data_IF_634664615151
#
_entry.id   IF_634664615151
#
_cell.length_a   1.000
_cell.length_b   1.000
_cell.length_c   1.000
_cell.angle_alpha   90.00
_cell.angle_beta   90.00
_cell.angle_gamma   90.00
#
_symmetry.space_group_name_H-M   'P 1'
#
loop_
_entity.id
_entity.type
_entity.pdbx_description
1 polymer ?
#
# COMPACT_ATOMS: atom_id res chain seq x y z
N UNK A 1 63.31 -32.79 21.10
CA UNK A 1 64.68 -31.81 20.45
C UNK A 1 63.80 -30.52 19.51
N UNK A 2 64.35 -29.22 19.71
CA UNK A 2 62.92 -28.28 19.08
C UNK A 2 63.53 -27.46 18.08
N UNK A 3 62.98 -26.69 17.23
CA UNK A 3 63.01 -25.96 16.88
C UNK A 3 61.89 -25.18 16.27
N UNK A 4 61.83 -23.99 17.04
CA UNK A 4 60.98 -22.97 15.78
C UNK A 4 61.40 -22.12 15.09
N UNK A 5 60.08 -21.79 14.65
CA UNK A 5 59.85 -20.34 13.98
C UNK A 5 58.30 -19.77 13.87
N UNK A 6 58.19 -18.68 13.95
CA UNK A 6 56.74 -17.79 14.21
C UNK A 6 56.85 -17.10 12.97
N UNK A 7 55.32 -16.71 12.71
CA UNK A 7 55.17 -15.70 12.38
C UNK A 7 53.83 -14.92 13.06
N UNK A 8 53.50 -13.90 13.49
CA UNK A 8 52.86 -12.84 13.89
C UNK A 8 51.50 -12.67 13.30
N UNK A 9 50.34 -12.18 14.67
CA UNK A 9 49.15 -12.00 14.25
C UNK A 9 48.51 -10.86 13.83
N UNK A 10 47.66 -10.53 13.61
CA UNK A 10 46.95 -9.04 13.70
C UNK A 10 45.32 -9.56 14.12
N UNK A 11 44.97 -9.56 15.08
CA UNK A 11 43.89 -9.55 15.44
C UNK A 11 43.01 -7.87 15.51
N UNK A 12 41.76 -7.93 15.01
CA UNK A 12 41.11 -6.18 15.16
C UNK A 12 39.64 -6.53 15.56
N UNK A 13 39.13 -6.50 16.80
CA UNK A 13 38.04 -6.08 17.91
C UNK A 13 38.11 -4.34 17.19
N UNK A 14 36.61 -4.48 17.44
CA UNK A 14 36.02 -3.22 17.74
C UNK A 14 33.97 -3.58 17.87
N UNK A 15 33.65 -3.61 18.81
CA UNK A 15 33.14 -2.76 20.00
C UNK A 15 31.90 -1.86 19.80
N UNK A 16 31.16 -2.24 20.02
CA UNK A 16 29.87 -1.23 20.35
C UNK A 16 29.98 -0.02 20.32
N UNK A 17 29.13 0.90 20.27
CA UNK A 17 28.55 1.93 21.18
C UNK A 17 27.17 1.86 21.78
N UNK A 18 27.05 2.13 22.92
CA UNK A 18 25.76 2.51 24.15
C UNK A 18 26.44 4.57 24.10
N UNK A 19 24.85 5.00 23.84
CA UNK A 19 24.45 5.72 24.47
C UNK A 19 25.56 7.20 25.55
N UNK A 20 25.30 8.17 24.82
CA UNK A 20 25.48 9.27 26.08
C UNK A 20 24.81 10.25 25.23
N UNK A 21 24.18 11.17 25.75
CA UNK A 21 23.45 12.91 25.74
C UNK A 21 24.83 13.94 26.46
N UNK A 22 24.80 14.89 25.43
CA UNK A 22 24.90 16.01 26.22
C UNK A 22 24.40 17.14 25.15
N UNK A 23 24.20 18.35 25.66
CA UNK A 23 23.35 19.47 25.08
C UNK A 23 24.55 20.48 25.36
N UNK A 24 24.83 21.47 24.71
CA UNK A 24 24.81 22.56 24.62
C UNK A 24 24.95 23.88 23.27
N UNK A 25 24.59 25.26 23.84
CA UNK A 25 24.03 25.96 22.51
C UNK A 25 24.89 27.01 22.04
N UNK A 26 24.34 27.21 20.97
CA UNK A 26 24.90 28.53 20.40
C UNK A 26 26.65 28.58 19.36
N UNK A 27 26.29 29.72 18.28
CA UNK A 27 27.05 30.14 17.54
C UNK A 27 27.31 30.72 16.17
N UNK A 28 26.26 31.62 15.59
CA UNK A 28 26.30 31.62 14.02
C UNK A 28 28.11 32.21 13.95
N UNK A 29 28.24 32.33 12.35
CA UNK A 29 29.14 32.63 11.53
C UNK A 29 29.02 33.08 10.55
N UNK A 30 28.98 33.80 9.78
CA UNK A 30 29.07 34.63 8.31
C UNK A 30 30.83 34.71 8.09
N UNK A 31 30.67 34.20 6.83
CA UNK A 31 32.27 34.89 6.35
C UNK A 31 31.90 34.35 4.67
N UNK A 32 31.79 35.45 4.28
CA UNK A 32 31.91 36.25 3.00
C UNK A 32 33.30 36.31 2.70
N UNK A 33 33.82 35.53 1.59
CA UNK A 33 35.82 35.69 0.28
C UNK A 33 35.28 35.73 -0.93
N UNK A 34 35.53 37.58 -1.27
CA UNK A 34 35.65 37.88 -2.76
C UNK A 34 36.67 37.39 -3.25
N UNK A 35 37.18 37.31 -4.58
CA UNK A 35 37.95 37.51 -4.92
C UNK A 35 37.54 37.86 -6.35
N UNK A 36 38.12 38.72 -7.13
CA UNK A 36 38.41 40.16 -8.07
C UNK A 36 39.09 39.89 -9.16
N UNK A 37 39.40 39.53 -10.50
CA UNK A 37 40.18 40.71 -11.66
C UNK A 37 40.10 39.60 -12.97
N UNK A 38 39.66 39.83 -14.02
CA UNK A 38 39.80 41.06 -15.00
C UNK A 38 39.60 40.92 -16.31
N UNK A 39 39.40 42.47 -16.48
CA UNK A 39 39.11 42.97 -17.83
C UNK A 39 38.83 42.34 -19.35
N UNK A 40 38.02 42.59 -20.09
CA UNK A 40 38.12 43.59 -21.15
C UNK A 40 36.70 44.38 -21.60
N UNK A 41 36.91 45.13 -22.42
CA UNK A 41 36.40 46.38 -22.54
C UNK A 41 35.32 46.13 -24.08
N UNK A 42 33.94 46.51 -23.88
CA UNK A 42 33.29 46.66 -25.52
C UNK A 42 32.36 47.80 -25.02
N UNK A 43 32.15 49.01 -25.13
CA UNK A 43 31.34 49.52 -25.13
C UNK A 43 29.78 49.87 -26.53
N UNK A 44 28.58 49.57 -26.27
CA UNK A 44 27.40 49.78 -26.76
C UNK A 44 26.66 50.22 -26.63
N UNK A 45 26.40 50.95 -27.03
CA UNK A 45 24.94 52.73 -26.86
C UNK A 45 23.76 52.05 -26.57
N UNK A 46 22.97 52.53 -25.42
CA UNK A 46 21.94 51.80 -25.37
C UNK A 46 20.64 53.08 -25.93
N UNK A 47 19.99 52.52 -26.96
CA UNK A 47 19.20 52.92 -27.43
C UNK A 47 17.49 52.68 -26.28
N UNK A 48 16.82 54.01 -26.06
CA UNK A 48 15.81 54.07 -24.97
C UNK A 48 14.80 53.95 -25.35
N UNK A 49 14.03 52.65 -25.98
CA UNK A 49 12.83 52.44 -26.56
C UNK A 49 11.70 52.22 -25.28
N UNK A 50 10.55 53.61 -25.30
CA UNK A 50 9.25 53.24 -23.78
C UNK A 50 8.73 52.49 -24.33
N UNK A 51 8.73 51.21 -23.61
CA UNK A 51 7.63 50.21 -23.24
C UNK A 51 6.18 50.21 -22.81
N UNK A 52 5.39 50.72 -23.04
CA UNK A 52 4.10 50.98 -22.39
C UNK A 52 3.98 49.38 -21.41
N UNK A 53 3.88 49.62 -19.85
CA UNK A 53 3.20 48.41 -19.05
C UNK A 53 1.82 48.58 -18.97
N UNK A 54 1.12 48.10 -19.64
CA UNK A 54 -0.39 47.26 -19.85
C UNK A 54 -0.05 46.31 -18.60
N UNK A 55 -0.93 46.98 -17.12
CA UNK A 55 -1.55 46.11 -15.60
C UNK A 55 -1.99 45.53 -16.36
N UNK A 56 -1.28 43.43 -16.40
CA UNK A 56 -1.84 42.42 -16.24
C UNK A 56 -2.64 42.08 -14.84
N UNK A 57 -3.88 42.38 -14.82
CA UNK A 57 -4.80 42.06 -14.02
C UNK A 57 -4.32 40.58 -13.59
N UNK A 58 -3.51 40.09 -12.65
CA UNK A 58 -3.40 38.93 -11.85
C UNK A 58 -4.90 38.09 -11.29
N UNK A 59 -5.42 37.39 -11.96
CA UNK A 59 -6.40 36.48 -11.66
C UNK A 59 -5.80 35.52 -10.39
N UNK A 60 -5.95 35.62 -9.08
CA UNK A 60 -5.69 35.26 -8.63
C UNK A 60 -6.90 33.62 -8.75
N UNK A 61 -6.81 32.72 -9.38
CA UNK A 61 -7.46 31.44 -9.32
C UNK A 61 -6.71 30.89 -8.02
N UNK A 62 -7.66 30.52 -6.65
CA UNK A 62 -7.69 30.39 -5.54
C UNK A 62 -7.61 28.89 -5.80
N UNK A 63 -6.28 28.44 -5.73
CA UNK A 63 -5.68 26.28 -5.53
C UNK A 63 -6.74 26.24 -4.77
N UNK A 64 -7.75 24.96 -4.79
CA UNK A 64 -8.56 24.76 -3.36
C UNK A 64 -7.62 24.19 -2.61
N UNK A 65 -7.73 24.34 -1.46
CA UNK A 65 -6.70 24.02 -0.24
C UNK A 65 -6.86 22.09 -0.38
N UNK A 66 -5.73 21.67 -0.30
CA UNK A 66 -5.50 20.25 -0.55
C UNK A 66 -6.32 19.00 0.39
N UNK A 67 -6.83 19.86 1.38
CA UNK A 67 -7.50 19.39 2.19
C UNK A 67 -9.07 19.38 1.94
N UNK A 68 -9.49 20.53 1.33
CA UNK A 68 -11.06 20.63 0.61
C UNK A 68 -10.92 19.52 -0.40
N UNK A 69 -9.63 19.46 -1.30
CA UNK A 69 -9.65 18.69 -2.45
C UNK A 69 -10.16 17.46 -2.25
N UNK A 70 -9.12 16.87 -0.86
CA UNK A 70 -9.11 15.29 -0.50
C UNK A 70 -10.68 14.93 0.38
N UNK A 71 -11.30 15.59 0.96
CA UNK A 71 -12.83 15.66 1.55
C UNK A 71 -13.65 15.12 0.50
N UNK A 72 -13.81 16.29 -0.59
CA UNK A 72 -14.25 16.30 -1.97
C UNK A 72 -14.14 14.87 -2.48
N UNK A 73 -13.30 13.89 -2.44
CA UNK A 73 -12.43 12.77 -3.32
C UNK A 73 -13.40 11.38 -2.05
N UNK A 74 -12.84 12.04 -0.88
CA UNK A 74 -13.29 10.95 -0.09
C UNK A 74 -15.30 10.24 -0.05
N UNK A 75 -16.10 11.61 0.12
CA UNK A 75 -17.38 12.30 -0.30
C UNK A 75 -17.33 11.54 -1.47
N UNK A 76 -17.33 11.58 -2.77
CA UNK A 76 -17.43 11.23 -3.95
C UNK A 76 -16.78 9.34 -3.88
N UNK A 77 -16.13 9.26 -3.14
CA UNK A 77 -15.90 7.47 -3.15
C UNK A 77 -16.99 6.84 -2.04
N UNK A 78 -17.13 7.59 -1.29
CA UNK A 78 -18.18 6.76 0.03
C UNK A 78 -19.51 7.46 -0.77
N UNK A 79 -19.93 8.19 -1.59
CA UNK A 79 -21.41 8.39 -2.42
C UNK A 79 -21.63 7.29 -3.54
N UNK A 80 -20.10 6.88 -4.30
CA UNK A 80 -20.73 5.71 -5.16
C UNK A 80 -20.90 4.25 -4.51
N UNK A 81 -19.82 3.93 -3.18
CA UNK A 81 -19.69 3.02 -2.88
C UNK A 81 -21.22 2.66 -1.95
N UNK A 82 -21.81 3.24 -1.75
CA UNK A 82 -23.19 3.03 -0.75
C UNK A 82 -24.26 3.39 -2.28
N UNK A 83 -23.91 3.95 -3.47
CA UNK A 83 -24.86 4.44 -4.57
C UNK A 83 -25.10 2.66 -5.15
N UNK A 84 -23.75 2.08 -5.57
CA UNK A 84 -23.76 0.29 -5.83
C UNK A 84 -23.97 -0.12 -5.04
N UNK A 85 -23.98 -0.60 -3.40
CA UNK A 85 -24.27 -1.19 -2.75
C UNK A 85 -25.60 -1.35 -2.29
N UNK A 86 -26.54 0.18 -2.70
CA UNK A 86 -27.97 0.18 -2.48
C UNK A 86 -28.32 -0.65 -3.98
N UNK A 87 -27.79 0.01 -5.16
CA UNK A 87 -27.83 -0.74 -6.06
C UNK A 87 -28.05 -2.07 -6.51
N UNK A 88 -27.42 -2.87 -5.92
CA UNK A 88 -26.98 -4.41 -5.80
C UNK A 88 -27.26 -5.47 -4.54
N UNK A 89 -28.50 -4.19 -4.12
CA UNK A 89 -29.03 -5.05 -2.21
C UNK A 89 -28.31 -5.89 -1.51
N UNK A 90 -27.10 -5.16 -1.47
CA UNK A 90 -25.92 -5.39 -0.59
C UNK A 90 -25.96 -5.12 0.62
N UNK A 91 -26.88 -4.37 0.98
CA UNK A 91 -26.91 -4.14 2.05
C UNK A 91 -27.86 -5.22 2.93
N UNK A 92 -27.14 -5.71 4.23
CA UNK A 92 -27.75 -6.55 4.84
C UNK A 92 -27.66 -6.74 6.19
N UNK A 93 -28.52 -6.06 6.91
CA UNK A 93 -28.57 -6.01 8.39
C UNK A 93 -28.67 -7.17 9.14
N UNK A 94 -27.14 -7.63 9.78
CA UNK A 94 -27.10 -8.84 10.37
C UNK A 94 -27.09 -8.72 11.93
N UNK A 95 -27.42 -9.75 12.87
CA UNK A 95 -27.59 -9.41 14.30
C UNK A 95 -25.98 -9.39 14.73
N UNK A 96 -25.43 -10.02 13.88
CA UNK A 96 -23.43 -10.54 14.31
C UNK A 96 -23.02 -9.90 13.21
N UNK A 97 -21.45 -9.08 13.49
CA UNK A 97 -20.51 -9.20 12.04
C UNK A 97 -20.13 -10.72 11.66
N UNK A 98 -19.81 -10.96 10.26
CA UNK A 98 -19.18 -12.18 10.35
C UNK A 98 -17.91 -12.09 10.59
N UNK A 99 -17.36 -13.47 10.94
CA UNK A 99 -16.41 -13.47 12.07
C UNK A 99 -15.04 -13.91 10.75
N UNK A 100 -15.12 -13.80 9.47
CA UNK A 100 -14.03 -13.55 8.60
C UNK A 100 -14.00 -12.04 8.01
N UNK A 101 -14.40 -11.59 8.67
CA UNK A 101 -14.75 -9.96 8.27
C UNK A 101 -13.99 -9.37 9.42
N UNK A 102 -14.87 -9.75 10.98
CA UNK A 102 -14.00 -9.31 11.76
C UNK A 102 -12.77 -9.84 11.73
N UNK A 103 -12.46 -11.14 11.83
CA UNK A 103 -10.60 -11.35 11.45
C UNK A 103 -9.60 -10.26 10.47
N UNK A 104 -10.40 -9.53 9.52
CA UNK A 104 -9.64 -7.93 8.69
C UNK A 104 -9.44 -7.64 9.09
N UNK A 105 -10.06 -6.85 10.32
CA UNK A 105 -10.05 -5.85 10.80
C UNK A 105 -8.85 -5.60 11.78
N UNK A 106 -8.12 -4.95 12.03
CA UNK A 106 -6.94 -4.41 13.19
C UNK A 106 -7.81 -3.78 14.38
N UNK A 107 -7.57 -2.96 15.18
CA UNK A 107 -8.23 -2.50 16.12
C UNK A 107 -6.90 -1.79 17.41
N UNK A 108 -6.79 -0.47 17.10
CA UNK A 108 -5.78 0.43 17.57
C UNK A 108 -7.16 1.11 18.31
N UNK A 109 -6.68 0.52 20.43
CA UNK A 109 -7.52 1.53 20.87
C UNK A 109 -6.92 3.04 21.35
N UNK A 110 -5.58 3.21 21.18
CA UNK A 110 -5.05 4.35 21.55
C UNK A 110 -5.90 5.78 21.24
N UNK A 111 -5.62 5.46 19.52
CA UNK A 111 -6.44 6.68 18.73
C UNK A 111 -8.07 5.94 18.24
N UNK A 112 -8.58 5.20 18.86
CA UNK A 112 -10.01 5.01 18.29
C UNK A 112 -9.74 4.75 16.55
N UNK A 113 -9.06 3.33 16.30
CA UNK A 113 -8.89 3.26 14.85
C UNK A 113 -9.12 1.61 14.78
N UNK A 114 -9.73 1.67 13.64
CA UNK A 114 -9.56 0.03 12.89
C UNK A 114 -9.05 0.41 11.46
N UNK A 115 -8.69 -0.48 11.30
CA UNK A 115 -7.74 -0.99 9.70
C UNK A 115 -8.57 -1.86 9.15
N UNK A 116 -8.70 -2.20 7.82
CA UNK A 116 -9.04 -3.11 7.48
C UNK A 116 -8.32 -3.58 6.38
N UNK A 117 -7.73 -4.49 6.54
CA UNK A 117 -6.48 -5.27 6.20
C UNK A 117 -7.25 -5.91 4.87
N UNK A 118 -6.37 -5.47 3.39
CA UNK A 118 -6.81 -5.78 2.18
C UNK A 118 -5.57 -5.88 1.74
N UNK A 119 -5.22 -7.50 1.38
CA UNK A 119 -3.35 -7.54 0.72
C UNK A 119 -3.34 -7.07 -0.22
N UNK A 120 -1.99 -6.41 -0.84
CA UNK A 120 -1.52 -5.86 -1.74
C UNK A 120 -1.85 -4.47 -2.16
N UNK A 121 -2.64 -3.62 -1.05
CA UNK A 121 -2.55 -2.41 -0.93
C UNK A 121 -1.31 -1.25 0.04
N UNK A 122 -0.80 -2.00 0.59
CA UNK A 122 -0.07 -1.81 1.32
C UNK A 122 -0.10 -1.80 2.95
N UNK A 123 -0.98 -3.08 2.79
CA UNK A 123 -1.00 -3.38 4.35
C UNK A 123 -0.23 -3.72 5.53
N UNK A 124 1.04 -4.20 5.07
CA UNK A 124 2.61 -4.51 5.72
C UNK A 124 2.86 -3.18 6.46
N UNK A 125 2.55 -1.79 5.58
CA UNK A 125 3.15 -0.60 6.24
C UNK A 125 1.96 -0.27 6.97
N UNK A 126 0.61 -0.24 6.57
CA UNK A 126 -0.26 -0.27 7.71
C UNK A 126 -0.60 -0.98 9.56
N UNK A 127 -0.16 -2.15 8.96
CA UNK A 127 0.07 -2.74 10.44
C UNK A 127 1.38 -2.63 10.91
N UNK A 128 2.63 -1.69 10.48
CA UNK A 128 3.72 -1.21 10.96
C UNK A 128 3.17 -0.01 11.53
N UNK A 129 2.69 0.75 11.13
CA UNK A 129 1.63 2.27 11.05
C UNK A 129 1.30 1.71 13.00
N UNK A 130 0.26 0.69 12.82
CA UNK A 130 -0.83 0.49 14.07
C UNK A 130 0.17 0.10 15.48
N UNK A 131 1.38 -0.98 14.95
CA UNK A 131 2.44 -1.20 15.73
C UNK A 131 2.75 -0.26 16.57
N UNK A 132 3.61 0.59 15.65
CA UNK A 132 4.02 2.11 16.36
C UNK A 132 3.30 3.14 17.04
N UNK A 133 1.63 3.03 16.68
CA UNK A 133 0.92 4.03 17.29
C UNK A 133 0.20 3.14 18.86
N UNK A 134 0.86 1.50 18.89
CA UNK A 134 0.41 0.71 20.26
C UNK A 134 1.37 1.33 21.21
N UNK A 135 2.25 1.30 20.67
CA UNK A 135 3.97 1.03 21.61
C UNK A 135 4.32 2.11 22.24
N UNK A 136 4.50 3.24 21.57
CA UNK A 136 4.73 4.70 22.45
C UNK A 136 6.70 4.42 22.38
N UNK A 137 7.21 3.56 21.03
CA UNK A 137 8.45 3.32 20.53
C UNK A 137 8.98 4.37 19.80
N UNK A 138 10.04 4.81 20.01
CA UNK A 138 11.03 5.81 19.42
C UNK A 138 11.30 4.40 18.69
N UNK A 139 11.01 4.12 17.79
CA UNK A 139 11.19 2.75 17.07
C UNK A 139 11.09 3.60 15.53
N UNK A 140 11.51 3.22 14.95
CA UNK A 140 11.63 3.68 13.28
C UNK A 140 10.94 2.52 12.22
N UNK A 141 10.04 2.34 11.60
CA UNK A 141 9.53 1.61 10.49
C UNK A 141 10.26 0.77 9.80
N UNK A 142 11.35 0.81 9.68
CA UNK A 142 12.47 0.45 9.12
C UNK A 142 12.60 -0.72 9.68
N UNK A 143 13.03 -0.51 11.15
CA UNK A 143 13.33 -1.23 12.18
C UNK A 143 12.64 -2.50 12.45
N UNK A 144 11.04 -2.79 11.88
CA UNK A 144 10.25 -3.97 12.28
C UNK A 144 9.94 -4.60 11.19
N UNK A 145 10.45 -5.99 11.52
CA UNK A 145 10.98 -6.79 10.12
C UNK A 145 9.68 -7.13 9.46
N UNK A 146 9.61 -7.49 8.08
CA UNK A 146 8.59 -7.99 7.35
C UNK A 146 7.56 -9.41 7.49
N UNK A 147 7.96 -9.83 8.43
CA UNK A 147 7.48 -11.41 8.27
C UNK A 147 7.04 -11.34 10.05
N UNK A 148 8.15 -10.41 11.05
CA UNK A 148 7.11 -10.50 12.28
C UNK A 148 6.05 -9.26 12.39
N UNK A 149 6.02 -8.50 11.91
CA UNK A 149 4.52 -7.66 11.82
C UNK A 149 3.22 -8.54 11.42
N UNK A 150 3.59 -9.44 10.53
CA UNK A 150 2.67 -10.53 9.64
C UNK A 150 2.21 -11.89 11.05
N UNK A 151 2.84 -11.71 12.21
CA UNK A 151 2.79 -13.09 13.05
C UNK A 151 2.43 -12.45 14.22
N UNK A 152 2.83 -11.20 14.74
CA UNK A 152 2.97 -10.83 15.85
C UNK A 152 1.08 -10.68 16.14
N UNK A 153 1.20 -10.75 18.17
CA UNK A 153 0.25 -10.93 18.61
C UNK A 153 -0.32 -9.75 19.36
N UNK A 154 0.46 -8.48 19.06
CA UNK A 154 0.70 -6.71 19.60
C UNK A 154 -0.27 -6.36 19.05
N UNK A 155 -0.54 -6.58 17.71
CA UNK A 155 -1.99 -5.95 17.02
C UNK A 155 -3.05 -6.59 16.96
N UNK A 156 -3.97 -6.27 17.74
CA UNK A 156 -5.59 -7.15 17.98
C UNK A 156 -5.89 -6.90 16.61
N UNK A 157 -6.84 -8.13 16.49
CA UNK A 157 -8.17 -7.99 14.98
C UNK A 157 -9.35 -7.87 16.03
N UNK A 158 -10.15 -7.48 15.06
CA UNK A 158 -11.61 -7.17 15.86
C UNK A 158 -12.73 -8.43 16.27
N UNK A 159 -12.10 -9.33 15.68
CA UNK A 159 -12.76 -11.28 16.24
C UNK A 159 -12.43 -11.39 17.28
N UNK A 160 -11.08 -11.09 18.14
CA UNK A 160 -10.69 -11.75 19.25
C UNK A 160 -11.41 -10.61 20.55
N UNK A 161 -12.50 -9.62 20.30
CA UNK A 161 -13.41 -9.72 21.00
C UNK A 161 -14.92 -9.92 21.05
N UNK A 162 -15.73 -10.08 22.39
CA UNK A 162 -16.52 -10.41 22.14
C UNK A 162 -17.52 -9.70 20.87
N UNK A 163 -18.97 -10.04 21.00
CA UNK A 163 -19.73 -9.72 19.55
C UNK A 163 -20.07 -8.18 20.53
N UNK A 164 -20.45 -8.08 21.42
CA UNK A 164 -20.82 -6.59 22.18
C UNK A 164 -19.61 -5.62 21.97
N UNK A 165 -18.81 -5.78 21.97
CA UNK A 165 -17.28 -4.62 21.90
C UNK A 165 -17.63 -4.43 20.49
N UNK A 166 -17.41 -5.86 19.74
CA UNK A 166 -17.15 -5.35 18.07
C UNK A 166 -18.38 -4.50 18.22
N UNK A 167 -19.68 -4.47 18.15
CA UNK A 167 -20.40 -3.59 17.47
C UNK A 167 -20.50 -2.19 18.33
N UNK A 168 -19.32 -1.93 19.66
CA UNK A 168 -19.00 -0.46 20.23
C UNK A 168 -18.20 -0.07 19.50
N UNK A 169 -17.20 -1.04 19.02
CA UNK A 169 -15.71 -0.13 18.47
C UNK A 169 -16.24 0.06 17.20
N UNK A 170 -17.23 -0.51 16.41
CA UNK A 170 -17.18 -0.54 15.05
C UNK A 170 -18.40 0.74 15.13
N UNK A 171 -19.14 1.27 16.01
CA UNK A 171 -19.76 2.41 16.02
C UNK A 171 -18.85 3.21 16.89
N UNK A 172 -17.66 3.91 17.24
CA UNK A 172 -16.90 4.55 18.18
C UNK A 172 -15.61 4.97 17.19
N UNK A 173 -15.19 4.04 16.59
CA UNK A 173 -13.93 3.90 15.99
C UNK A 173 -13.91 5.11 14.73
N UNK A 174 -12.99 5.02 14.21
CA UNK A 174 -12.47 5.56 12.81
C UNK A 174 -12.40 4.35 12.20
N UNK A 175 -13.16 4.05 11.21
CA UNK A 175 -13.05 2.81 10.41
C UNK A 175 -12.37 3.03 8.80
N UNK A 176 -11.10 2.44 8.79
CA UNK A 176 -10.40 2.70 7.43
C UNK A 176 -9.97 1.52 6.28
N UNK A 177 -10.29 1.48 5.29
CA UNK A 177 -10.04 0.68 4.18
C UNK A 177 -9.03 1.23 3.36
N UNK A 178 -8.43 0.60 2.13
CA UNK A 178 -7.88 1.26 1.22
C UNK A 178 -8.05 -0.05 0.12
N UNK A 179 -8.13 0.48 -1.40
CA UNK A 179 -8.51 -0.29 -1.74
C UNK A 179 -7.20 0.13 -3.01
N UNK A 180 -7.29 -1.08 -4.59
CA UNK A 180 -6.17 -1.15 -5.15
C UNK A 180 -7.06 -1.47 -6.55
N UNK A 181 -6.90 -0.98 -8.08
CA UNK A 181 -7.59 -1.61 -8.82
C UNK A 181 -7.07 -3.12 -9.11
N UNK A 182 -8.08 -3.83 -9.17
CA UNK A 182 -8.53 -5.21 -8.88
C UNK A 182 -7.28 -6.27 -9.57
N UNK A 183 -6.97 -6.11 -10.79
CA UNK A 183 -6.14 -6.66 -11.76
C UNK A 183 -4.79 -6.26 -10.74
N UNK A 184 -4.05 -5.08 -10.87
CA UNK A 184 -2.98 -4.58 -10.16
C UNK A 184 -2.72 -5.73 -9.18
N UNK A 185 -4.24 -5.68 -8.15
CA UNK A 185 -3.73 -5.93 -7.15
C UNK A 185 -3.41 -7.69 -7.02
N UNK A 186 -4.40 -8.31 -7.92
CA UNK A 186 -3.96 -9.75 -8.49
C UNK A 186 -2.77 -10.21 -8.93
N UNK A 187 -2.29 -9.40 -10.22
CA UNK A 187 -1.10 -9.25 -10.50
C UNK A 187 0.50 -9.12 -8.86
N UNK A 188 0.01 -8.56 -8.31
CA UNK A 188 0.92 -7.99 -7.36
C UNK A 188 0.96 -9.48 -6.41
N UNK A 189 -0.17 -9.93 -6.34
CA UNK A 189 -0.50 -10.87 -5.36
C UNK A 189 0.36 -12.32 -5.93
N UNK A 190 -0.02 -12.69 -6.89
CA UNK A 190 0.43 -14.01 -8.09
C UNK A 190 2.56 -13.57 -7.64
N UNK A 191 2.73 -11.91 -8.10
CA UNK A 191 4.46 -12.00 -8.06
C UNK A 191 4.58 -12.17 -6.57
N UNK A 192 3.89 -11.68 -5.51
CA UNK A 192 4.72 -12.03 -4.23
C UNK A 192 4.53 -13.35 -3.50
N UNK A 193 3.77 -14.15 -4.32
CA UNK A 193 3.48 -15.41 -3.74
C UNK A 193 3.60 -16.87 -4.27
N UNK A 194 4.35 -16.38 -5.74
CA UNK A 194 4.14 -17.72 -6.48
C UNK A 194 5.54 -17.52 -7.16
N UNK A 195 6.20 -15.77 -7.68
CA UNK A 195 7.02 -16.04 -7.56
C UNK A 195 8.26 -15.78 -7.24
N UNK A 196 8.08 -15.54 -6.08
CA UNK A 196 9.28 -15.95 -4.70
C UNK A 196 9.17 -16.96 -4.15
N UNK A 197 9.86 -17.18 -3.52
CA UNK A 197 9.94 -18.84 -2.42
C UNK A 197 9.39 -18.33 -1.29
N UNK A 198 8.42 -17.79 -1.09
CA UNK A 198 7.66 -17.96 0.41
C UNK A 198 7.32 -19.67 0.24
N UNK A 199 7.64 -19.82 1.40
CA UNK A 199 7.41 -21.65 1.02
C UNK A 199 6.19 -22.51 1.26
N UNK A 200 5.25 -21.49 1.75
CA UNK A 200 3.60 -21.85 1.66
C UNK A 200 2.90 -21.78 0.41
N UNK A 201 3.39 -20.32 -0.19
CA UNK A 201 2.61 -20.61 -1.43
C UNK A 201 3.78 -21.52 -2.50
N UNK A 202 4.64 -20.98 -2.56
CA UNK A 202 5.74 -21.91 -3.45
C UNK A 202 5.53 -23.57 -3.36
N UNK A 203 5.32 -23.85 -2.31
CA UNK A 203 5.66 -24.98 -2.34
C UNK A 203 3.39 -25.77 -2.33
N UNK A 204 3.14 -25.43 -1.18
CA UNK A 204 1.53 -26.25 -1.15
C UNK A 204 0.47 -25.81 -2.33
N UNK A 205 0.51 -24.35 -2.43
CA UNK A 205 -0.57 -23.69 -3.30
C UNK A 205 -0.21 -24.25 -4.45
N UNK A 206 1.38 -23.89 -4.88
CA UNK A 206 1.86 -24.26 -6.37
C UNK A 206 1.87 -25.92 -6.53
N UNK A 207 2.25 -26.65 -5.69
CA UNK A 207 1.84 -28.13 -6.06
C UNK A 207 0.02 -28.20 -6.22
N UNK A 208 -0.77 -27.78 -5.28
CA UNK A 208 -2.05 -28.09 -5.78
C UNK A 208 -2.57 -27.33 -7.59
N UNK A 209 -1.92 -26.32 -7.76
CA UNK A 209 -2.23 -25.72 -9.49
C UNK A 209 -1.22 -27.02 -9.94
N UNK A 210 -0.53 -27.26 -9.95
CA UNK A 210 0.66 -28.15 -11.09
C UNK A 210 -0.21 -29.66 -10.73
N UNK A 211 -1.06 -29.86 -10.36
CA UNK A 211 -1.81 -31.03 -9.85
C UNK A 211 -2.91 -30.53 -10.56
N UNK A 212 -3.95 -29.64 -10.74
CA UNK A 212 -4.92 -29.62 -11.73
C UNK A 212 -4.17 -29.58 -12.71
N UNK A 213 -3.32 -28.85 -12.92
CA UNK A 213 -3.58 -28.28 -14.53
C UNK A 213 -1.86 -28.45 -15.33
N UNK A 214 -1.22 -29.72 -14.92
CA UNK A 214 -0.22 -30.32 -15.51
C UNK A 214 -0.51 -31.77 -15.53
N UNK A 215 -0.03 -31.82 -16.39
CA UNK A 215 0.37 -33.61 -16.70
C UNK A 215 1.57 -33.94 -16.09
N UNK A 216 2.80 -33.40 -15.88
CA UNK A 216 3.92 -33.72 -15.58
C UNK A 216 4.00 -32.46 -14.03
N UNK A 217 3.66 -33.66 -12.87
CA UNK A 217 3.51 -32.93 -11.33
C UNK A 217 4.62 -32.29 -11.04
N UNK A 218 5.72 -32.73 -11.64
CA UNK A 218 6.84 -32.55 -10.50
C UNK A 218 8.56 -31.28 -11.97
N UNK A 219 7.30 -30.88 -12.64
CA UNK A 219 8.52 -29.28 -13.15
C UNK A 219 8.61 -28.65 -12.37
N UNK A 220 10.42 -28.58 -12.22
CA UNK A 220 10.41 -27.67 -11.31
C UNK A 220 10.57 -26.03 -12.15
N UNK A 221 9.79 -25.88 -13.55
CA UNK A 221 9.11 -24.47 -13.62
C UNK A 221 8.05 -24.32 -12.60
N UNK A 222 8.25 -22.75 -12.62
CA UNK A 222 7.23 -22.31 -11.47
C UNK A 222 6.18 -22.06 -12.03
N UNK A 223 4.72 -22.08 -11.16
CA UNK A 223 3.27 -22.17 -11.40
C UNK A 223 3.61 -20.85 -12.65
N UNK A 224 2.95 -20.81 -13.59
CA UNK A 224 2.43 -19.61 -14.40
C UNK A 224 1.34 -18.98 -14.07
N UNK A 225 1.69 -17.35 -14.63
CA UNK A 225 0.19 -16.57 -14.56
C UNK A 225 -1.36 -17.26 -15.24
N UNK A 226 -1.09 -18.23 -16.28
CA UNK A 226 -2.12 -18.40 -16.57
C UNK A 226 -2.54 -19.66 -15.64
N UNK A 227 -2.06 -20.51 -15.52
CA UNK A 227 -2.62 -21.28 -14.31
C UNK A 227 -2.80 -21.15 -13.10
N UNK A 228 -2.51 -19.91 -12.62
CA UNK A 228 -2.93 -19.00 -11.52
C UNK A 228 -4.36 -18.89 -12.02
N UNK A 229 -4.31 -18.21 -12.79
CA UNK A 229 -5.73 -17.81 -13.22
C UNK A 229 -6.67 -18.60 -13.66
N UNK A 230 -6.11 -19.83 -14.02
CA UNK A 230 -7.29 -21.15 -14.03
C UNK A 230 -7.54 -21.36 -12.93
N UNK A 231 -6.59 -21.46 -11.29
CA UNK A 231 -7.05 -21.60 -10.54
C UNK A 231 -8.01 -21.15 -9.79
N UNK A 232 -7.69 -19.60 -9.50
CA UNK A 232 -8.32 -19.03 -9.04
C UNK A 232 -9.89 -18.93 -9.42
N UNK A 233 -10.27 -18.77 -10.90
CA UNK A 233 -11.92 -18.86 -11.58
C UNK A 233 -12.53 -20.16 -10.86
N UNK A 234 -11.93 -21.33 -11.20
CA UNK A 234 -12.02 -22.53 -10.69
C UNK A 234 -12.29 -22.73 -9.68
N UNK A 235 -12.87 -21.82 -8.52
CA UNK A 235 -12.72 -22.12 -7.16
C UNK A 235 -13.87 -20.87 -6.82
N UNK A 236 -14.79 -20.59 -5.83
CA UNK A 236 -15.86 -20.12 -5.58
C UNK A 236 -15.06 -18.95 -4.71
N UNK A 237 -15.91 -17.52 -5.09
CA UNK A 237 -15.04 -16.44 -4.53
C UNK A 237 -15.02 -16.45 -3.13
N UNK A 238 -15.84 -17.07 -2.05
CA UNK A 238 -15.50 -17.20 -0.96
C UNK A 238 -14.46 -18.04 -0.02
N UNK A 239 -14.40 -19.10 -0.82
CA UNK A 239 -13.35 -19.84 -0.53
C UNK A 239 -11.71 -19.24 -0.85
N UNK A 240 -11.52 -18.35 -2.08
CA UNK A 240 -10.60 -18.05 -1.92
C UNK A 240 -9.51 -17.63 -1.14
N UNK A 241 -7.69 -17.80 -1.30
CA UNK A 241 -7.14 -17.36 -0.01
C UNK A 241 -7.03 -15.52 -0.31
N UNK A 242 -6.97 -14.84 0.78
CA UNK A 242 -6.91 -13.53 1.46
C UNK A 242 -6.21 -12.67 0.19
N UNK A 243 -5.48 -12.75 -0.48
CA UNK A 243 -4.12 -12.37 -1.11
C UNK A 243 -5.12 -12.20 -2.42
N UNK A 244 -5.88 -12.46 -3.16
CA UNK A 244 -6.58 -12.76 -4.55
C UNK A 244 -8.10 -12.79 -3.91
N UNK A 245 -9.04 -13.11 -3.00
CA UNK A 245 -9.84 -12.71 -2.57
C UNK A 245 -10.40 -11.36 -3.01
N UNK A 246 -11.83 -11.44 -3.56
CA UNK A 246 -12.46 -9.92 -3.99
C UNK A 246 -12.26 -8.98 -2.65
N UNK A 247 -11.62 -7.80 -2.43
CA UNK A 247 -11.69 -6.60 -1.34
C UNK A 247 -13.11 -6.65 -0.98
N UNK A 248 -14.21 -6.54 -1.81
CA UNK A 248 -15.44 -6.14 -1.03
C UNK A 248 -15.79 -7.35 -0.39
N UNK A 249 -15.51 -8.86 -0.60
CA UNK A 249 -15.38 -9.95 0.55
C UNK A 249 -14.72 -9.90 1.73
N UNK A 250 -13.82 -9.15 1.75
CA UNK A 250 -12.55 -9.09 2.74
C UNK A 250 -13.05 -8.23 3.80
N UNK A 251 -13.51 -6.95 3.39
CA UNK A 251 -13.94 -5.77 4.38
C UNK A 251 -15.49 -5.94 4.11
N UNK A 252 -16.41 -6.36 3.76
CA UNK A 252 -17.79 -5.78 3.88
C UNK A 252 -18.50 -4.47 3.99
N UNK A 253 -17.98 -2.94 2.83
CA UNK A 253 -18.11 -2.14 3.00
C UNK A 253 -19.44 -1.87 2.80
N UNK A 254 -20.11 -2.49 1.94
CA UNK A 254 -21.60 -1.85 1.95
C UNK A 254 -22.58 -2.56 3.90
N UNK A 255 -21.37 -3.74 4.55
CA UNK A 255 -21.69 -3.29 6.21
C UNK A 255 -21.46 -2.86 6.81
N UNK A 256 -20.32 -2.01 6.90
CA UNK A 256 -19.43 -2.18 7.73
C UNK A 256 -19.52 -0.08 6.94
N UNK A 257 -19.21 0.57 7.40
CA UNK A 257 -19.57 2.36 7.72
C UNK A 257 -17.98 3.05 7.33
N UNK A 258 -17.17 2.40 6.55
CA UNK A 258 -15.71 2.89 6.89
C UNK A 258 -16.00 4.89 6.31
N UNK A 259 -15.48 5.44 7.45
CA UNK A 259 -15.33 6.72 7.93
C UNK A 259 -14.28 7.64 6.25
N UNK A 260 -13.13 6.67 5.81
CA UNK A 260 -12.15 7.03 5.12
C UNK A 260 -11.92 5.14 3.88
N UNK A 261 -12.22 5.94 2.67
CA UNK A 261 -11.74 4.38 1.96
C UNK A 261 -10.72 5.29 0.79
N UNK A 262 -9.79 4.60 1.51
CA UNK A 262 -8.46 5.21 0.35
C UNK A 262 -7.86 4.32 -0.96
N UNK A 263 -7.15 5.11 -1.47
CA UNK A 263 -6.89 4.16 -2.83
C UNK A 263 -5.22 3.79 -2.94
N UNK A 264 -4.83 3.46 -3.16
CA UNK A 264 -3.51 2.68 -3.44
C UNK A 264 -3.13 3.65 -4.13
N UNK A 265 -3.07 3.98 -5.22
CA UNK A 265 -2.80 5.11 -6.19
C UNK A 265 -2.81 6.46 -5.76
N UNK A 266 -3.31 6.77 -4.78
CA UNK A 266 -3.19 7.85 -3.88
C UNK A 266 -3.10 7.98 -2.23
N UNK A 267 -1.85 6.82 -1.97
CA UNK A 267 -1.34 6.33 -0.73
C UNK A 267 -1.11 7.10 0.27
N UNK A 268 -0.09 7.88 -0.78
CA UNK A 268 0.92 9.00 0.49
C UNK A 268 -0.04 9.89 0.79
N UNK A 269 -1.43 10.77 -0.15
CA UNK A 269 -2.10 11.58 0.82
C UNK A 269 -2.95 11.22 1.29
N UNK A 270 -3.79 9.84 1.18
CA UNK A 270 -5.38 9.13 1.85
C UNK A 270 -4.28 8.71 3.00
N UNK A 271 -3.06 7.73 3.00
CA UNK A 271 -1.93 7.95 4.32
C UNK A 271 -1.98 9.14 5.60
N UNK A 272 -1.77 10.01 4.78
CA UNK A 272 -1.67 11.33 5.55
C UNK A 272 -2.66 12.15 6.60
N UNK A 273 -3.92 12.01 5.30
CA UNK A 273 -4.80 12.64 5.92
C UNK A 273 -5.75 11.37 7.17
N UNK A 274 -5.52 10.15 7.05
CA UNK A 274 -5.41 9.08 7.96
C UNK A 274 -5.35 9.49 9.19
N UNK A 275 -3.73 10.12 9.42
CA UNK A 275 -2.99 9.77 10.44
C UNK A 275 -3.38 11.36 11.45
N UNK A 276 -3.75 12.29 10.65
CA UNK A 276 -3.97 13.40 10.81
C UNK A 276 -5.60 12.87 11.57
N UNK A 277 -6.52 12.45 10.98
CA UNK A 277 -7.90 12.54 11.49
C UNK A 277 -7.76 11.52 12.55
N UNK A 278 -7.04 10.25 12.86
CA UNK A 278 -7.19 9.45 14.56
C UNK A 278 -6.24 10.59 14.98
N UNK A 279 -5.72 11.20 14.98
CA UNK A 279 -4.59 12.36 15.88
C UNK A 279 -3.21 11.60 16.55
N UNK A 280 -2.85 10.93 15.14
CA UNK A 280 -1.35 10.59 15.38
C UNK A 280 -0.47 11.64 15.49
N UNK A 281 0.46 11.27 16.25
CA UNK A 281 1.57 12.17 16.43
C UNK A 281 2.30 12.57 15.38
N UNK A 282 2.39 14.10 15.32
CA UNK A 282 3.39 14.44 13.88
C UNK A 282 4.59 14.24 13.50
N UNK A 283 5.14 13.06 14.33
CA UNK A 283 6.27 12.90 13.33
C UNK A 283 6.10 11.46 13.17
N UNK A 284 5.22 10.75 13.15
CA UNK A 284 4.84 9.44 12.53
C UNK A 284 4.48 9.86 11.18
N UNK A 285 5.24 9.16 10.25
CA UNK A 285 4.46 8.85 8.84
C UNK A 285 4.45 7.74 8.47
N UNK A 286 3.76 7.73 7.40
CA UNK A 286 3.24 6.21 6.52
C UNK A 286 4.58 6.11 6.12
N UNK A 287 5.03 4.37 6.39
CA UNK A 287 6.09 4.44 6.27
C UNK A 287 6.27 3.76 4.08
N UNK A 288 6.79 4.29 3.42
CA UNK A 288 7.10 3.50 2.39
C UNK A 288 7.69 2.32 1.63
N UNK A 289 8.25 1.15 2.88
CA UNK A 289 8.73 0.25 2.74
C UNK A 289 8.21 -0.71 1.52
N UNK A 290 9.31 -1.85 1.35
CA UNK A 290 9.27 -2.82 -0.05
C UNK A 290 9.62 -3.92 0.27
N UNK A 291 9.22 -5.21 0.49
CA UNK A 291 10.42 -6.14 0.95
C UNK A 291 11.22 -6.40 0.10
N UNK A 292 10.96 -6.77 -1.48
CA UNK A 292 11.38 -6.39 -2.28
C UNK A 292 12.42 -5.33 -3.11
N UNK A 293 12.78 -4.74 -2.35
CA UNK A 293 13.15 -2.88 -2.73
C UNK A 293 13.66 -2.65 -3.97
N UNK A 294 14.52 -3.79 -4.53
CA UNK A 294 15.44 -4.00 -5.60
C UNK A 294 14.16 -4.03 -7.16
N UNK A 295 13.00 -4.23 -6.55
CA UNK A 295 11.72 -4.26 -8.01
C UNK A 295 10.83 -2.83 -8.29
N UNK A 296 10.52 -3.17 -9.47
CA UNK A 296 9.30 -2.17 -9.68
C UNK A 296 8.11 -2.95 -8.61
N UNK A 297 7.69 -1.77 -7.86
CA UNK A 297 6.00 -1.82 -7.77
C UNK A 297 5.45 -2.77 -8.65
N UNK A 298 4.65 -3.29 -8.38
CA UNK A 298 3.28 -3.16 -9.72
C UNK A 298 2.61 -2.26 -9.89
N UNK A 299 2.18 -1.29 -11.13
CA UNK A 299 1.71 -0.72 -11.71
C UNK A 299 0.97 -1.06 -12.98
N UNK A 300 0.21 -0.55 -13.76
CA UNK A 300 -0.68 -0.60 -14.99
C UNK A 300 0.29 -1.13 -15.73
N UNK A 301 1.31 -0.92 -16.24
CA UNK A 301 2.19 -1.19 -17.06
C UNK A 301 2.87 -3.01 -16.92
N UNK A 302 3.47 -3.19 -15.76
CA UNK A 302 3.60 -4.48 -15.58
C UNK A 302 2.16 -5.60 -15.35
N UNK A 303 1.02 -4.88 -14.73
CA UNK A 303 0.05 -5.37 -15.24
C UNK A 303 -0.77 -5.85 -16.64
N UNK A 304 -0.34 -5.30 -17.04
CA UNK A 304 -0.58 -5.41 -18.80
C UNK A 304 0.57 -6.23 -19.55
N UNK A 305 1.31 -6.74 -19.28
CA UNK A 305 2.32 -7.46 -19.79
C UNK A 305 1.95 -9.35 -18.98
N UNK A 306 1.32 -9.18 -17.67
CA UNK A 306 0.55 -10.20 -16.95
C UNK A 306 -0.77 -10.88 -18.03
N UNK A 307 -1.45 -9.75 -18.18
CA UNK A 307 -2.77 -9.45 -18.54
C UNK A 307 -2.91 -10.02 -20.75
N UNK A 308 -1.89 -9.95 -20.86
CA UNK A 308 -1.42 -10.58 -22.34
C UNK A 308 -1.26 -11.59 -22.53
N UNK A 309 -0.95 -12.69 -21.24
CA UNK A 309 -0.60 -13.35 -21.52
C UNK A 309 -1.85 -14.62 -21.18
N UNK A 310 -2.88 -14.17 -20.96
CA UNK A 310 -4.39 -14.77 -20.81
C UNK A 310 -4.95 -14.95 -22.47
N UNK A 311 -6.09 -15.85 -22.30
CA UNK A 311 -7.01 -16.04 -23.54
C UNK A 311 -7.84 -14.74 -23.19
N UNK A 312 -9.01 -14.47 -23.78
CA UNK A 312 -10.03 -13.70 -23.58
C UNK A 312 -10.95 -14.28 -23.07
N UNK A 313 -11.41 -15.40 -22.76
CA UNK A 313 -12.22 -16.49 -22.10
C UNK A 313 -11.63 -16.12 -20.52
N UNK A 314 -10.64 -16.39 -20.21
CA UNK A 314 -9.59 -16.01 -19.27
C UNK A 314 -9.99 -14.62 -18.14
N UNK A 315 -9.87 -13.62 -19.17
CA UNK A 315 -9.75 -12.07 -18.79
C UNK A 315 -11.34 -11.81 -18.57
N UNK A 316 -11.92 -12.15 -19.33
CA UNK A 316 -13.99 -11.97 -19.19
C UNK A 316 -14.25 -12.95 -17.05
N UNK A 317 -13.80 -14.35 -17.54
CA UNK A 317 -13.97 -14.72 -15.90
C UNK A 317 -13.34 -14.22 -14.95
N UNK A 318 -11.92 -13.38 -14.94
CA UNK A 318 -11.43 -12.72 -13.92
C UNK A 318 -12.03 -10.94 -13.77
N UNK A 319 -12.87 -10.67 -14.59
CA UNK A 319 -13.21 -9.24 -14.13
C UNK A 319 -14.64 -10.00 -13.83
N UNK A 320 -15.24 -10.84 -14.01
CA UNK A 320 -16.29 -11.26 -13.27
C UNK A 320 -16.17 -11.30 -12.23
N UNK A 321 -15.28 -12.32 -11.58
CA UNK A 321 -14.51 -12.58 -10.23
C UNK A 321 -14.79 -10.94 -9.09
N UNK A 322 -14.53 -10.09 -9.83
CA UNK A 322 -13.78 -8.87 -9.53
C UNK A 322 -14.94 -7.41 -9.99
N UNK A 323 -15.80 -7.99 -10.61
CA UNK A 323 -16.79 -7.22 -11.50
C UNK A 323 -17.80 -5.99 -9.89
N UNK A 324 -17.66 -6.49 -8.78
CA UNK A 324 -18.08 -5.78 -7.72
C UNK A 324 -17.09 -4.52 -6.95
N UNK A 325 -15.66 -5.07 -6.85
CA UNK A 325 -14.50 -4.32 -6.74
C UNK A 325 -14.63 -3.29 -7.69
N UNK A 326 -14.79 -3.59 -8.98
CA UNK A 326 -14.78 -2.50 -9.92
C UNK A 326 -15.70 -1.45 -9.89
N UNK A 327 -16.83 -2.20 -9.66
CA UNK A 327 -18.10 -0.90 -9.28
C UNK A 327 -17.87 -0.21 -7.86
N UNK A 328 -17.79 -1.00 -7.02
CA UNK A 328 -17.81 -0.22 -5.08
C UNK A 328 -16.71 0.77 -5.33
N UNK A 329 -15.54 0.41 -5.87
CA UNK A 329 -14.73 1.50 -5.29
C UNK A 329 -13.99 2.23 -7.12
N UNK A 330 -15.10 2.34 -7.59
CA UNK A 330 -15.01 2.91 -8.83
C UNK A 330 -13.61 3.23 -9.66
N UNK A 331 -13.23 1.67 -9.80
CA UNK A 331 -11.89 1.58 -10.85
C UNK A 331 -12.78 1.30 -12.40
N UNK A 332 -12.28 1.76 -13.37
CA UNK A 332 -12.23 1.63 -14.67
C UNK A 332 -11.50 0.49 -15.13
N UNK A 333 -12.39 -0.41 -15.88
CA UNK A 333 -12.04 -1.33 -16.70
C UNK A 333 -11.90 -0.87 -18.20
N UNK A 334 -10.36 -0.13 -18.40
CA UNK A 334 -10.54 0.67 -19.81
C UNK A 334 -9.92 -0.64 -20.78
N UNK A 335 -11.06 -0.97 -21.08
CA UNK A 335 -10.92 -2.62 -21.80
C UNK A 335 -9.94 -2.15 -23.16
N UNK A 336 -9.98 -1.10 -23.85
CA UNK A 336 -9.33 -0.57 -24.85
C UNK A 336 -7.87 -0.36 -24.47
N UNK A 337 -7.43 0.23 -23.39
CA UNK A 337 -5.57 -0.10 -23.17
C UNK A 337 -4.88 -1.73 -23.48
N UNK A 338 -6.07 -2.96 -23.18
CA UNK A 338 -5.97 -4.16 -23.13
C UNK A 338 -5.64 -5.30 -24.29
N UNK A 339 -6.60 -4.65 -24.88
CA UNK A 339 -6.99 -5.40 -26.09
C UNK A 339 -6.91 -5.31 -27.62
N UNK A 340 -6.67 -4.16 -28.04
CA UNK A 340 -5.80 -3.07 -28.63
C UNK A 340 -5.31 -3.77 -29.80
N UNK A 341 -4.09 -5.20 -29.41
CA UNK A 341 -2.95 -5.75 -30.06
C UNK A 341 -3.23 -6.73 -30.15
N UNK A 342 -4.11 -7.61 -30.61
CA UNK A 342 -4.61 -9.23 -30.98
C UNK A 342 -5.68 -8.89 -32.27
N UNK A 343 -5.51 -7.81 -33.14
CA UNK A 343 -6.40 -8.07 -34.65
C UNK A 343 -4.80 -7.88 -35.35
#
# INVERSE_FOLDING_TARGET
MASHMAKSRCFVAASRPAWLLRFHFLGSFSLLSTHCKLQKQGCCRFRQTKVSLRRQKTLTDAFPNPTENWLAIQNSRKNTLASVCLKNNLNKPRNKLDSHVANQLFVEHKHKFIYCEVPKVGCSNWKRTIFLLQSDLNAEASEIEHDNIHHTSLIKRLVSYPPALQKEFLSNYTKVMFTRHPLERLVSAYRDKLLHSEPFYSTTIANEIRAMFRKNKNSPEKVSFQEFVNFIIAKSPHTLDIHWKPMFLLCDPCNIHYDIVGKYETLGLDSEHVLKVIGAPESLQYPSLKRYGSEKRTDGDITLEYLRQLTSEQIEKIKKLYEMDFFLFNYTMKYEDYFSLNN
#
